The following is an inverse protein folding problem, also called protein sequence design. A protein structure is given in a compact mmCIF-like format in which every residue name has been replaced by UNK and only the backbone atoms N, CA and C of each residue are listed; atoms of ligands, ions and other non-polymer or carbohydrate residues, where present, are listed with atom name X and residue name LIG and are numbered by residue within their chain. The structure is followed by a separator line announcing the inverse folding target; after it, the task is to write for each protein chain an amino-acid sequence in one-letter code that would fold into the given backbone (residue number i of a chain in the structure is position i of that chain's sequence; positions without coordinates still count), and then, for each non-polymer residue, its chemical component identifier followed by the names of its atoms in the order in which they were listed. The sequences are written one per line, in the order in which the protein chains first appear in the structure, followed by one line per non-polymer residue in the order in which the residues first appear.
data_IF_774006564192
#
_entry.id   IF_774006564192
#
_cell.length_a   1.000
_cell.length_b   1.000
_cell.length_c   1.000
_cell.angle_alpha   90.00
_cell.angle_beta   90.00
_cell.angle_gamma   90.00
#
_symmetry.space_group_name_H-M   'P 1'
#
loop_
_entity.id
_entity.type
_entity.pdbx_description
1 polymer ?
#
# COMPACT_ATOMS: atom_id res chain seq x y z
N UNK A 1 13.26 -35.88 -7.56
CA UNK A 1 14.16 -35.38 -6.81
C UNK A 1 13.15 -33.77 -6.97
N UNK A 2 11.68 -33.86 -6.36
CA UNK A 2 11.23 -32.81 -6.10
C UNK A 2 10.73 -32.38 -4.78
N UNK A 3 10.85 -33.51 -3.94
CA UNK A 3 10.24 -33.33 -2.49
C UNK A 3 11.07 -33.30 -1.32
N UNK A 4 12.46 -32.79 -1.50
CA UNK A 4 12.86 -32.30 -0.61
C UNK A 4 12.81 -30.71 -0.59
N UNK A 5 12.87 -30.25 -1.69
CA UNK A 5 12.24 -29.00 -1.73
C UNK A 5 11.41 -28.43 -1.33
N UNK A 6 10.06 -29.24 -1.65
CA UNK A 6 8.74 -28.95 -0.87
C UNK A 6 8.64 -29.15 0.45
N UNK A 7 9.62 -29.75 1.30
CA UNK A 7 9.72 -30.10 2.23
C UNK A 7 10.53 -29.26 3.16
N UNK A 8 11.62 -28.75 2.16
CA UNK A 8 12.03 -27.40 3.05
C UNK A 8 11.43 -25.87 2.88
N UNK A 9 11.03 -26.05 1.84
CA UNK A 9 9.73 -24.65 1.61
C UNK A 9 8.49 -25.06 2.35
N UNK A 10 7.74 -26.08 3.04
CA UNK A 10 7.44 -26.34 4.10
C UNK A 10 7.59 -25.90 5.11
N UNK A 11 8.71 -26.54 5.84
CA UNK A 11 9.44 -26.58 6.90
C UNK A 11 9.87 -24.77 7.04
N UNK A 12 10.83 -24.34 6.18
CA UNK A 12 10.77 -22.69 6.28
C UNK A 12 9.69 -22.01 6.48
N UNK A 13 8.14 -22.53 5.68
CA UNK A 13 7.42 -21.24 5.94
C UNK A 13 6.55 -21.54 6.70
N UNK A 14 6.26 -23.16 7.38
CA UNK A 14 5.68 -22.79 9.10
C UNK A 14 6.57 -22.38 10.26
N UNK A 15 7.82 -22.15 10.13
CA UNK A 15 8.96 -21.44 11.02
C UNK A 15 8.75 -20.12 10.79
N UNK A 16 8.64 -19.48 9.31
CA UNK A 16 8.50 -18.06 9.05
C UNK A 16 7.28 -17.55 9.68
N UNK A 17 5.89 -18.61 9.28
CA UNK A 17 4.67 -17.95 9.72
C UNK A 17 4.63 -17.91 11.25
N UNK A 18 4.94 -18.43 12.37
CA UNK A 18 5.11 -18.48 13.41
C UNK A 18 6.31 -17.22 14.09
N UNK A 19 7.64 -17.03 13.01
CA UNK A 19 7.89 -16.27 13.62
C UNK A 19 7.46 -14.54 13.14
N UNK A 20 7.25 -14.48 11.53
CA UNK A 20 6.03 -13.41 11.36
C UNK A 20 5.03 -13.18 12.03
N UNK A 21 4.36 -13.90 12.92
CA UNK A 21 3.29 -13.59 14.31
C UNK A 21 3.64 -12.86 14.75
N UNK A 22 4.82 -12.45 15.61
CA UNK A 22 5.14 -11.83 17.26
C UNK A 22 5.25 -10.37 16.54
N UNK A 23 4.75 -9.84 15.78
CA UNK A 23 4.81 -8.36 15.70
C UNK A 23 4.93 -7.47 16.75
N UNK A 24 5.51 -6.22 17.10
CA UNK A 24 6.32 -5.70 16.26
C UNK A 24 7.92 -6.19 16.45
N UNK A 25 8.53 -7.56 16.73
CA UNK A 25 9.58 -8.00 17.00
C UNK A 25 10.23 -8.49 15.82
N UNK A 26 11.56 -7.84 15.47
CA UNK A 26 12.24 -7.54 14.09
C UNK A 26 12.31 -8.85 13.57
N UNK A 27 12.36 -9.18 12.37
CA UNK A 27 13.11 -10.04 11.43
C UNK A 27 14.46 -9.83 11.42
N UNK A 28 15.37 -10.92 11.79
CA UNK A 28 16.67 -10.35 11.89
C UNK A 28 17.52 -11.98 11.13
N UNK A 29 18.25 -11.92 10.01
CA UNK A 29 18.98 -12.93 9.52
C UNK A 29 20.38 -13.11 9.51
N UNK A 30 20.96 -12.19 10.74
CA UNK A 30 22.42 -11.88 11.41
C UNK A 30 21.85 -10.96 12.41
N UNK A 31 23.13 -11.39 13.22
CA UNK A 31 23.36 -10.47 14.39
C UNK A 31 23.77 -8.66 13.86
N UNK A 32 23.28 -8.33 14.72
CA UNK A 32 23.54 -6.62 14.67
C UNK A 32 24.91 -6.26 14.60
N UNK A 33 25.29 -5.50 13.82
CA UNK A 33 26.76 -5.01 13.86
C UNK A 33 27.09 -4.56 15.37
N UNK A 34 27.50 -4.62 16.08
CA UNK A 34 27.99 -4.08 17.53
C UNK A 34 28.81 -2.62 16.85
N UNK A 35 28.10 -1.96 18.38
CA UNK A 35 28.62 -0.65 18.79
C UNK A 35 29.64 -0.40 18.41
N UNK A 36 30.71 -1.26 18.90
CA UNK A 36 32.73 -0.86 18.41
C UNK A 36 32.76 -1.05 17.38
N UNK A 37 32.35 -1.84 16.15
CA UNK A 37 32.38 -1.91 14.53
C UNK A 37 32.10 -0.49 13.99
N UNK A 38 30.69 -0.10 14.72
CA UNK A 38 29.88 1.09 14.07
C UNK A 38 31.18 2.48 14.68
N UNK A 39 31.43 2.43 15.44
CA UNK A 39 32.18 3.47 16.40
C UNK A 39 33.84 3.48 15.56
N UNK A 40 34.05 2.71 14.82
CA UNK A 40 35.47 2.47 14.27
C UNK A 40 35.33 2.97 12.90
N UNK A 41 34.28 2.77 11.82
CA UNK A 41 33.48 3.22 10.73
C UNK A 41 32.93 4.42 10.47
N UNK A 42 32.40 5.29 12.16
CA UNK A 42 32.25 6.51 12.04
C UNK A 42 33.36 7.27 12.07
N UNK A 43 34.53 6.98 13.19
CA UNK A 43 35.57 8.03 12.87
C UNK A 43 36.27 8.09 11.61
N UNK A 44 35.86 7.51 10.76
CA UNK A 44 36.62 7.59 9.49
C UNK A 44 35.98 7.97 7.80
N UNK A 45 34.43 8.26 8.08
CA UNK A 45 33.85 9.84 7.74
C UNK A 45 32.57 10.10 8.11
N UNK A 46 32.51 11.36 7.94
CA UNK A 46 31.31 12.09 8.19
C UNK A 46 29.92 11.77 8.28
N UNK A 47 29.42 12.63 9.53
CA UNK A 47 28.24 12.10 9.99
C UNK A 47 27.09 11.78 9.63
N UNK A 48 27.07 11.92 8.34
CA UNK A 48 25.56 11.36 7.20
C UNK A 48 25.23 10.17 7.74
N UNK A 49 26.29 9.10 7.88
CA UNK A 49 25.35 8.12 7.87
C UNK A 49 24.79 7.48 8.94
N UNK A 50 24.92 8.15 10.37
CA UNK A 50 24.18 8.21 11.42
C UNK A 50 22.76 8.97 11.06
N UNK A 51 22.64 9.67 10.70
CA UNK A 51 20.86 9.35 10.52
C UNK A 51 20.13 8.84 9.40
N UNK A 52 21.43 8.14 9.05
CA UNK A 52 20.64 6.50 8.03
C UNK A 52 20.33 5.30 9.28
N UNK A 53 20.00 5.72 10.26
CA UNK A 53 19.97 4.63 11.45
C UNK A 53 17.77 4.55 11.78
N UNK A 54 17.75 3.49 11.32
CA UNK A 54 16.29 3.39 11.72
C UNK A 54 16.18 2.50 12.43
N UNK A 55 17.49 1.68 13.27
CA UNK A 55 17.38 1.40 14.35
C UNK A 55 16.69 1.87 15.33
N UNK A 56 16.83 3.02 15.57
CA UNK A 56 16.36 4.28 16.71
C UNK A 56 15.28 4.37 16.23
N UNK A 57 14.41 4.01 15.52
CA UNK A 57 13.07 3.36 15.49
C UNK A 57 12.25 2.18 15.46
N UNK A 58 13.14 1.47 16.14
CA UNK A 58 12.70 0.42 16.48
C UNK A 58 12.65 0.40 18.13
N UNK A 59 13.31 1.32 18.82
CA UNK A 59 13.21 1.41 20.00
C UNK A 59 12.39 2.86 20.60
N UNK A 60 11.91 3.10 19.28
CA UNK A 60 11.32 4.85 19.01
C UNK A 60 9.84 4.48 20.28
N UNK A 61 10.01 4.75 21.05
CA UNK A 61 8.76 4.85 21.95
C UNK A 61 7.29 5.43 21.68
N UNK A 62 7.63 6.33 20.57
CA UNK A 62 6.88 7.50 20.09
C UNK A 62 6.06 7.00 19.04
N UNK A 63 7.07 6.44 18.24
CA UNK A 63 6.85 5.54 16.67
C UNK A 63 7.23 4.24 16.65
N UNK A 64 7.08 2.87 17.28
CA UNK A 64 7.39 1.69 16.76
C UNK A 64 7.64 1.49 15.43
N UNK A 65 8.43 0.73 15.07
CA UNK A 65 8.13 0.41 13.47
C UNK A 65 6.97 -0.83 14.01
N UNK A 66 6.25 -0.92 13.06
CA UNK A 66 5.28 -2.14 13.04
C UNK A 66 5.16 -3.81 12.48
N UNK A 67 6.13 -3.86 11.09
CA UNK A 67 6.59 -4.98 10.97
C UNK A 67 8.01 -4.55 10.75
N UNK A 68 8.97 -4.81 11.42
CA UNK A 68 10.49 -4.23 11.06
C UNK A 68 10.91 -6.14 10.50
N UNK A 69 11.55 -5.49 9.29
CA UNK A 69 12.62 -6.46 8.40
C UNK A 69 13.69 -5.77 8.33
N UNK A 70 14.50 -6.67 8.95
CA UNK A 70 15.85 -5.87 8.79
C UNK A 70 17.16 -6.18 7.57
N UNK A 71 17.67 -5.75 6.81
CA UNK A 71 18.78 -5.90 5.80
C UNK A 71 19.59 -6.63 6.38
N UNK A 72 20.34 -7.78 6.22
CA UNK A 72 21.48 -8.41 6.68
C UNK A 72 22.96 -7.67 6.52
N UNK A 73 23.16 -6.55 5.79
CA UNK A 73 24.22 -5.84 5.33
C UNK A 73 24.09 -4.69 6.16
N UNK A 74 25.47 -3.87 6.76
CA UNK A 74 25.75 -3.49 7.05
C UNK A 74 26.39 -1.83 5.63
N UNK A 75 25.41 -1.07 6.45
CA UNK A 75 24.54 -0.19 7.43
C UNK A 75 23.08 -1.14 7.16
N UNK A 76 22.84 -1.95 8.14
CA UNK A 76 21.37 -2.29 8.59
C UNK A 76 20.37 -1.68 8.41
N UNK A 77 19.04 -1.90 7.78
CA UNK A 77 17.59 -0.83 7.76
C UNK A 77 16.46 -1.50 7.39
N UNK A 78 15.69 -1.01 8.08
CA UNK A 78 14.55 -1.80 7.96
C UNK A 78 13.98 -1.64 6.78
N UNK A 79 13.57 -2.55 5.64
CA UNK A 79 13.11 -2.41 4.69
C UNK A 79 11.97 -2.83 4.12
N UNK A 80 10.87 -2.93 5.50
CA UNK A 80 9.55 -2.50 5.55
C UNK A 80 8.92 -1.81 6.13
N UNK A 81 9.92 -0.82 6.14
CA UNK A 81 9.62 0.75 6.90
C UNK A 81 8.30 1.49 6.51
N UNK A 82 7.47 1.01 5.13
CA UNK A 82 6.75 1.66 4.44
C UNK A 82 5.15 0.67 5.54
N UNK A 83 5.10 -0.23 5.94
CA UNK A 83 4.29 -1.14 5.92
C UNK A 83 3.48 -0.28 7.27
N UNK A 84 2.26 -0.19 7.66
CA UNK A 84 1.42 0.76 8.76
C UNK A 84 0.00 -0.09 9.46
N UNK A 85 -0.42 0.06 9.96
CA UNK A 85 -1.38 -0.63 10.68
C UNK A 85 -2.52 -1.32 9.66
N UNK A 86 -2.68 -0.54 9.35
CA UNK A 86 -3.96 -0.95 7.73
C UNK A 86 -3.17 -1.84 6.69
N UNK A 87 -1.65 -1.83 6.10
CA UNK A 87 -1.24 -2.82 5.98
C UNK A 87 -0.98 -3.83 6.28
N UNK A 88 -0.68 -3.76 7.32
CA UNK A 88 -0.43 -4.85 8.39
C UNK A 88 -1.30 -5.66 8.61
N UNK A 89 -2.81 -5.27 8.47
CA UNK A 89 -3.75 -6.15 8.62
C UNK A 89 -3.97 -6.44 7.42
N UNK A 90 -3.89 -6.29 6.28
CA UNK A 90 -4.17 -7.09 5.15
C UNK A 90 -2.95 -8.26 5.16
N UNK A 91 -1.73 -8.14 5.67
CA UNK A 91 -0.51 -9.18 5.38
C UNK A 91 -1.27 -10.51 6.20
N UNK A 92 -1.28 -9.85 7.66
CA UNK A 92 -2.12 -10.75 8.73
C UNK A 92 -3.46 -11.47 7.98
N UNK A 93 -4.19 -10.56 7.30
CA UNK A 93 -5.35 -11.66 6.97
C UNK A 93 -4.96 -12.71 5.82
N UNK A 94 -3.83 -12.58 4.46
CA UNK A 94 -3.54 -13.24 3.11
C UNK A 94 -2.86 -14.09 4.04
N UNK A 95 -1.94 -14.00 5.15
CA UNK A 95 -0.84 -15.03 5.83
C UNK A 95 -1.51 -15.96 6.75
N UNK A 96 -2.73 -15.41 7.29
CA UNK A 96 -3.64 -16.55 7.67
C UNK A 96 -4.63 -17.24 6.81
N UNK A 97 -5.34 -16.62 5.89
CA UNK A 97 -5.83 -17.68 4.83
C UNK A 97 -4.55 -18.51 4.25
N UNK A 98 -3.39 -18.15 3.78
CA UNK A 98 -2.67 -19.15 3.63
C UNK A 98 -2.28 -20.42 4.93
N UNK A 99 -1.88 -20.02 5.82
CA UNK A 99 -2.01 -21.00 6.81
C UNK A 99 -2.87 -22.27 7.01
N UNK A 100 -4.18 -21.33 6.97
CA UNK A 100 -5.22 -22.31 7.48
C UNK A 100 -5.58 -23.56 6.32
N UNK A 101 -4.93 -22.79 4.57
CA UNK A 101 -4.76 -23.52 3.83
C UNK A 101 -4.04 -24.46 4.11
N UNK A 102 -2.27 -24.43 4.25
CA UNK A 102 -1.68 -25.29 5.30
C UNK A 102 -1.97 -26.27 6.29
N UNK A 103 -2.91 -26.09 6.63
CA UNK A 103 -3.54 -26.75 8.20
C UNK A 103 -4.40 -28.02 8.20
N UNK A 104 -4.72 -27.78 6.60
CA UNK A 104 -5.89 -28.61 6.10
C UNK A 104 -4.90 -29.61 5.27
N UNK A 105 -3.68 -29.49 4.97
CA UNK A 105 -3.16 -30.28 4.11
C UNK A 105 -2.48 -31.58 4.56
N UNK A 106 -2.95 -32.77 3.53
CA UNK A 106 -2.18 -33.87 3.32
C UNK A 106 -1.19 -33.98 2.13
N UNK A 107 -0.01 -34.26 2.75
CA UNK A 107 0.82 -34.75 1.91
C UNK A 107 0.88 -34.92 0.27
N UNK A 108 -0.13 -35.99 0.21
CA UNK A 108 -0.55 -36.73 -0.81
C UNK A 108 -1.72 -35.22 -1.52
N UNK A 109 -1.57 -34.53 -1.33
CA UNK A 109 -2.53 -33.53 -2.31
C UNK A 109 -1.97 -32.30 -2.75
N UNK A 110 -0.49 -32.17 -2.70
CA UNK A 110 0.81 -31.28 -2.92
C UNK A 110 0.46 -31.10 -4.57
N UNK A 111 -0.33 -30.99 -5.74
CA UNK A 111 -0.31 -31.16 -6.70
C UNK A 111 -0.14 -29.66 -7.29
N UNK A 112 0.17 -29.44 -8.84
CA UNK A 112 0.87 -28.36 -9.22
C UNK A 112 -0.49 -27.34 -9.38
N UNK A 113 -2.18 -28.39 -9.60
CA UNK A 113 -3.05 -27.90 -9.48
C UNK A 113 -3.75 -27.06 -8.43
N UNK A 114 -3.39 -27.86 -7.03
CA UNK A 114 -3.70 -27.28 -5.89
C UNK A 114 -2.96 -25.94 -5.43
N UNK A 115 -1.56 -25.71 -5.95
CA UNK A 115 -1.26 -24.50 -6.01
C UNK A 115 -1.66 -23.73 -6.69
N UNK A 116 -2.26 -23.85 -7.85
CA UNK A 116 -2.81 -23.10 -8.86
C UNK A 116 -4.19 -22.22 -8.22
N UNK A 117 -4.86 -23.31 -7.59
CA UNK A 117 -6.07 -23.08 -7.18
C UNK A 117 -6.48 -22.38 -5.92
N UNK A 118 -5.25 -22.95 -5.00
CA UNK A 118 -5.25 -22.46 -3.38
C UNK A 118 -4.26 -21.33 -2.94
N UNK A 119 -2.98 -20.99 -2.85
CA UNK A 119 -2.16 -20.52 -3.24
C UNK A 119 -1.89 -19.05 -3.99
N UNK A 120 -1.74 -19.21 -5.24
CA UNK A 120 -1.34 -18.60 -6.40
C UNK A 120 -3.01 -17.99 -7.39
N UNK A 121 -3.39 -18.57 -6.42
CA UNK A 121 -5.30 -18.17 -7.22
C UNK A 121 -5.28 -16.33 -7.59
N UNK A 122 -5.63 -16.08 -9.03
CA UNK A 122 -5.22 -14.55 -8.69
C UNK A 122 -6.65 -14.29 -7.76
N UNK A 123 -6.15 -13.21 -6.68
CA UNK A 123 -7.00 -12.14 -6.20
C UNK A 123 -8.10 -11.37 -6.71
N UNK A 124 -9.21 -11.79 -7.01
CA UNK A 124 -10.27 -10.87 -7.72
C UNK A 124 -10.67 -9.15 -6.34
N UNK A 125 -9.55 -8.71 -6.23
CA UNK A 125 -9.59 -7.40 -5.80
C UNK A 125 -10.93 -6.94 -5.56
N UNK A 126 -11.79 -6.68 -6.50
CA UNK A 126 -13.20 -6.26 -6.30
C UNK A 126 -13.54 -6.91 -5.72
N UNK A 127 -13.61 -8.08 -5.35
CA UNK A 127 -14.75 -8.99 -4.23
C UNK A 127 -14.43 -8.93 -2.80
N UNK A 128 -12.76 -8.53 -2.68
CA UNK A 128 -12.06 -8.27 -1.38
C UNK A 128 -13.15 -7.02 -0.57
N UNK A 129 -13.06 -5.58 -1.25
CA UNK A 129 -13.86 -4.58 -0.66
C UNK A 129 -15.04 -4.08 -1.01
N UNK A 130 -15.90 -3.65 -0.04
CA UNK A 130 -17.58 -3.32 -0.31
C UNK A 130 -17.21 -1.75 -0.75
N UNK A 131 -16.19 -1.13 -0.24
CA UNK A 131 -15.69 0.46 -0.88
C UNK A 131 -14.86 0.36 -1.32
N UNK A 132 -14.59 1.65 -2.44
CA UNK A 132 -13.49 2.29 -3.53
C UNK A 132 -13.72 3.53 -3.14
N UNK A 133 -12.72 4.27 -3.23
CA UNK A 133 -12.37 5.89 -3.55
C UNK A 133 -10.86 5.68 -5.09
N UNK A 134 -11.78 5.78 -5.56
CA UNK A 134 -10.78 6.44 -7.35
C UNK A 134 -10.20 7.66 -7.18
N UNK A 135 -8.68 7.50 -6.93
CA UNK A 135 -8.08 8.82 -6.79
C UNK A 135 -7.43 8.94 -8.33
N UNK A 136 -8.02 10.32 -9.05
CA UNK A 136 -8.20 10.75 -10.37
C UNK A 136 -6.87 11.57 -10.43
N UNK A 137 -5.98 11.72 -11.20
CA UNK A 137 -5.07 12.51 -11.62
C UNK A 137 -4.94 13.26 -13.19
N UNK A 138 -5.33 14.19 -13.01
CA UNK A 138 -5.31 15.10 -14.39
C UNK A 138 -4.68 15.87 -14.85
N UNK A 139 -3.83 15.63 -16.06
CA UNK A 139 -3.25 16.68 -17.02
C UNK A 139 -3.18 16.76 -18.06
N UNK A 140 -3.19 18.31 -18.61
CA UNK A 140 -3.91 19.08 -19.81
C UNK A 140 -2.38 18.48 -20.82
N UNK A 141 -2.80 18.37 -21.86
CA UNK A 141 -1.91 17.28 -22.63
C UNK A 141 -0.77 19.02 -23.66
N UNK A 142 -1.64 19.91 -23.63
CA UNK A 142 -1.06 20.95 -23.73
C UNK A 142 0.60 21.45 -23.61
N UNK A 143 0.48 20.78 -22.17
CA UNK A 143 1.59 20.79 -21.28
C UNK A 143 3.01 20.20 -21.72
N UNK A 144 2.48 18.83 -22.40
CA UNK A 144 3.61 18.14 -23.21
C UNK A 144 4.50 18.43 -24.40
N UNK A 145 3.88 19.22 -25.17
CA UNK A 145 4.58 20.17 -26.21
C UNK A 145 5.80 20.86 -26.04
N UNK A 146 5.92 22.16 -24.75
CA UNK A 146 6.25 23.19 -25.15
C UNK A 146 7.66 22.73 -24.32
N UNK A 147 7.94 21.86 -23.48
CA UNK A 147 9.22 20.85 -22.97
C UNK A 147 9.25 19.56 -22.92
N UNK A 148 10.56 18.81 -24.24
CA UNK A 148 10.82 17.68 -23.76
C UNK A 148 10.04 16.64 -22.59
N UNK A 149 9.06 15.91 -22.96
CA UNK A 149 8.72 14.64 -22.41
C UNK A 149 8.83 14.27 -20.58
N UNK A 150 9.23 14.77 -19.99
CA UNK A 150 8.98 15.07 -18.58
C UNK A 150 7.87 15.33 -17.91
N UNK A 151 7.39 16.88 -17.86
CA UNK A 151 7.08 17.18 -16.52
C UNK A 151 5.14 16.79 -16.46
N UNK A 152 4.79 16.05 -17.28
CA UNK A 152 3.03 15.61 -17.13
C UNK A 152 3.10 14.50 -16.25
N UNK A 153 4.21 13.19 -17.30
CA UNK A 153 4.22 12.17 -16.03
C UNK A 153 4.94 12.05 -15.11
N UNK A 154 5.50 13.21 -14.29
CA UNK A 154 6.57 13.79 -13.63
C UNK A 154 5.71 14.43 -12.06
N UNK A 155 4.44 14.66 -12.91
CA UNK A 155 3.58 15.35 -11.40
C UNK A 155 2.61 13.74 -11.00
N UNK A 156 1.78 13.30 -11.92
CA UNK A 156 1.25 12.00 -11.28
C UNK A 156 1.85 10.75 -10.81
N UNK A 157 3.11 10.82 -11.38
CA UNK A 157 4.65 10.21 -11.03
C UNK A 157 4.86 10.54 -9.80
N UNK A 158 5.11 11.80 -9.40
CA UNK A 158 5.17 12.24 -8.35
C UNK A 158 4.29 12.02 -7.01
N UNK A 159 3.44 12.43 -7.51
CA UNK A 159 2.00 12.21 -6.87
C UNK A 159 1.84 10.57 -6.45
N UNK A 160 2.16 9.50 -7.17
CA UNK A 160 2.12 8.03 -7.21
C UNK A 160 2.87 7.64 -5.92
N UNK A 161 4.32 8.90 -5.49
CA UNK A 161 5.21 8.18 -4.69
C UNK A 161 4.42 8.59 -3.38
N UNK A 162 3.98 9.82 -3.29
CA UNK A 162 3.03 10.37 -2.13
C UNK A 162 2.39 10.31 -1.88
N UNK A 163 1.13 9.34 -2.40
CA UNK A 163 -0.32 9.04 -2.48
C UNK A 163 -0.24 7.60 -1.19
N UNK A 164 0.89 6.99 -1.04
CA UNK A 164 1.29 6.07 0.48
C UNK A 164 1.15 6.74 1.43
N UNK A 165 1.62 8.14 2.00
CA UNK A 165 1.83 8.74 2.62
C UNK A 165 0.33 9.81 3.10
N UNK A 166 -0.21 10.42 1.74
CA UNK A 166 -1.40 10.66 1.63
C UNK A 166 -2.41 9.84 2.44
N UNK A 167 -2.83 8.87 2.10
CA UNK A 167 -3.16 7.76 2.53
C UNK A 167 -3.05 7.29 3.76
N UNK A 168 -2.15 6.91 4.47
CA UNK A 168 -1.68 6.68 5.62
C UNK A 168 -2.59 8.19 6.72
N UNK A 169 -2.15 9.42 5.69
CA UNK A 169 -2.41 10.77 6.94
C UNK A 169 -4.11 10.67 6.61
N UNK A 170 -4.81 10.37 5.93
CA UNK A 170 -6.30 10.45 5.85
C UNK A 170 -6.61 9.53 6.13
N UNK A 171 -6.23 8.35 6.14
CA UNK A 171 -6.79 6.79 7.35
C UNK A 171 -6.49 7.16 8.81
N UNK A 172 -5.34 7.79 9.47
CA UNK A 172 -5.19 8.46 10.54
C UNK A 172 -6.24 9.76 11.04
N UNK A 173 -6.39 10.39 10.46
CA UNK A 173 -7.72 11.54 10.45
C UNK A 173 -8.96 11.05 10.75
N UNK A 174 -9.39 10.19 9.73
CA UNK A 174 -10.19 9.67 10.04
C UNK A 174 -10.53 8.98 10.97
N UNK A 175 -10.14 7.91 11.34
CA UNK A 175 -9.92 6.53 12.51
C UNK A 175 -10.16 7.54 13.82
N UNK A 176 -9.72 9.00 14.15
CA UNK A 176 -10.21 10.27 15.11
C UNK A 176 -11.77 10.27 15.07
N UNK A 177 -12.27 10.42 13.73
CA UNK A 177 -13.78 10.73 13.87
C UNK A 177 -14.82 9.51 13.98
N UNK A 178 -16.12 9.58 13.49
CA UNK A 178 -17.14 8.54 14.03
C UNK A 178 -17.05 7.20 13.10
N UNK A 179 -16.52 7.18 12.28
CA UNK A 179 -16.12 5.99 11.08
C UNK A 179 -14.42 5.61 11.75
N UNK A 180 -14.17 4.28 11.49
CA UNK A 180 -13.32 3.06 11.52
C UNK A 180 -13.02 2.54 10.77
N UNK A 181 -11.62 2.97 10.43
CA UNK A 181 -11.36 2.45 8.75
C UNK A 181 -10.31 1.05 9.43
N UNK A 182 -10.88 -0.15 8.60
CA UNK A 182 -10.08 -1.15 9.20
C UNK A 182 -8.43 -2.12 8.81
N UNK A 183 -8.46 -1.15 7.19
CA UNK A 183 -7.86 -1.59 6.31
C UNK A 183 -8.18 -0.89 5.00
N UNK A 184 -7.00 -0.17 4.24
CA UNK A 184 -7.13 0.37 3.45
C UNK A 184 -5.79 -0.46 1.95
N UNK A 185 -6.38 -0.68 0.60
CA UNK A 185 -5.15 -0.84 -0.19
C UNK A 185 -5.25 0.08 -1.37
N UNK A 186 -4.07 0.49 -2.04
CA UNK A 186 -3.96 0.86 -3.49
C UNK A 186 -3.56 -0.41 -4.50
N UNK A 187 -4.28 -0.22 -5.30
CA UNK A 187 -3.56 -0.74 -6.82
C UNK A 187 -2.92 0.33 -7.86
N UNK A 188 -1.83 -0.07 -8.28
CA UNK A 188 -1.18 1.12 -8.92
C UNK A 188 -2.04 1.33 -10.06
N UNK A 189 -2.38 2.68 -10.66
CA UNK A 189 -3.38 3.30 -11.28
C UNK A 189 -3.03 2.70 -12.49
N UNK A 190 -4.11 2.68 -13.58
CA UNK A 190 -4.29 2.64 -14.95
C UNK A 190 -4.04 3.64 -15.48
N UNK A 191 -3.07 4.19 -16.81
CA UNK A 191 -3.05 5.61 -17.08
C UNK A 191 -4.02 5.92 -18.63
N UNK A 192 -4.88 6.25 -18.73
CA UNK A 192 -5.32 6.49 -19.95
C UNK A 192 -5.21 8.16 -20.23
N UNK A 193 -5.64 7.81 -21.95
CA UNK A 193 -5.43 9.35 -22.35
C UNK A 193 -7.26 9.69 -23.20
N UNK A 194 -7.48 10.68 -22.26
CA UNK A 194 -8.83 11.56 -23.53
C UNK A 194 -9.12 12.62 -23.41
N UNK A 195 -9.97 13.23 -24.25
CA UNK A 195 -10.24 14.42 -25.06
C UNK A 195 -10.96 14.87 -24.17
N UNK A 196 -11.00 15.99 -23.92
CA UNK A 196 -11.74 16.68 -23.12
C UNK A 196 -12.53 17.75 -23.58
N UNK A 197 -14.43 17.72 -23.87
CA UNK A 197 -15.08 18.49 -24.51
C UNK A 197 -15.05 19.61 -23.22
N UNK A 198 -15.13 19.94 -22.77
CA UNK A 198 -15.12 21.02 -21.29
C UNK A 198 -14.44 22.16 -21.39
N UNK A 199 -12.87 21.94 -22.14
CA UNK A 199 -11.98 22.73 -22.25
C UNK A 199 -11.56 22.93 -23.97
N UNK A 200 -12.60 23.78 -24.71
CA UNK A 200 -12.57 23.54 -26.26
C UNK A 200 -11.35 22.04 -26.92
N UNK A 201 -11.21 21.63 -26.93
CA UNK A 201 -11.03 20.30 -27.63
C UNK A 201 -9.57 19.98 -26.83
N UNK A 202 -9.00 20.89 -25.66
CA UNK A 202 -7.82 20.25 -24.82
C UNK A 202 -7.55 18.61 -24.39
N UNK A 203 -7.21 17.71 -25.09
CA UNK A 203 -6.44 16.72 -25.02
C UNK A 203 -6.03 16.35 -23.00
N UNK A 204 -6.46 15.65 -22.33
CA UNK A 204 -5.94 15.42 -21.17
C UNK A 204 -5.47 14.22 -20.50
N UNK A 205 -4.57 13.81 -19.73
CA UNK A 205 -4.09 12.77 -19.63
C UNK A 205 -4.29 12.35 -18.08
N UNK A 206 -4.64 11.07 -17.87
CA UNK A 206 -5.38 10.58 -16.39
C UNK A 206 -4.74 9.50 -16.06
N UNK A 207 -4.19 9.56 -14.82
CA UNK A 207 -4.01 8.03 -14.10
C UNK A 207 -5.10 7.88 -12.89
N UNK A 208 -5.40 6.98 -12.85
CA UNK A 208 -6.32 6.30 -11.84
C UNK A 208 -6.05 5.48 -11.09
N UNK A 209 -6.27 6.16 -9.75
CA UNK A 209 -5.61 4.83 -8.53
C UNK A 209 -7.04 4.40 -8.11
N UNK A 210 -7.15 2.66 -8.09
CA UNK A 210 -8.40 2.18 -7.24
C UNK A 210 -7.91 1.93 -6.01
N UNK A 211 -8.03 2.46 -4.71
CA UNK A 211 -8.34 2.20 -3.48
C UNK A 211 -9.02 1.52 -2.83
N UNK A 212 -9.28 0.22 -2.42
CA UNK A 212 -10.22 -0.46 -1.70
C UNK A 212 -10.44 0.00 0.05
N UNK A 213 -11.07 -0.13 0.33
CA UNK A 213 -11.42 0.16 1.62
C UNK A 213 -12.48 -0.68 2.59
N UNK A 214 -11.79 -1.21 3.89
CA UNK A 214 -13.03 -1.71 4.28
C UNK A 214 -13.16 -1.20 5.91
N UNK A 215 -14.21 -0.31 5.93
CA UNK A 215 -15.05 -0.05 7.15
C UNK A 215 -15.35 -1.10 8.30
N UNK A 216 -15.13 -0.20 9.61
CA UNK A 216 -15.62 -1.07 10.40
C UNK A 216 -17.14 -0.96 10.57
N UNK A 217 -17.36 -2.12 10.91
CA UNK A 217 -19.40 -1.70 11.25
C UNK A 217 -19.19 -1.13 12.83
N UNK A 218 -19.36 0.04 13.06
CA UNK A 218 -19.73 0.72 14.25
C UNK A 218 -21.21 0.52 14.36
N UNK A 219 -21.69 0.59 15.79
CA UNK A 219 -23.23 0.50 16.44
C UNK A 219 -23.66 1.66 16.42
N UNK A 220 -23.24 2.88 16.00
CA UNK A 220 -23.84 4.31 15.79
C UNK A 220 -24.59 4.01 14.55
N UNK A 221 -25.81 4.18 14.40
CA UNK A 221 -26.42 4.71 13.42
C UNK A 221 -26.21 5.71 12.61
N UNK A 222 -24.54 5.89 12.00
CA UNK A 222 -24.69 7.06 11.03
C UNK A 222 -24.85 6.63 9.77
N UNK A 223 -25.57 7.46 9.20
CA UNK A 223 -26.16 6.93 7.56
C UNK A 223 -25.34 6.94 6.80
N UNK A 224 -25.36 5.96 5.69
CA UNK A 224 -24.12 5.55 5.01
C UNK A 224 -23.99 6.75 3.78
N UNK A 225 -24.71 7.31 3.83
CA UNK A 225 -24.27 9.01 2.87
C UNK A 225 -23.59 9.66 3.77
N UNK A 226 -23.22 9.86 4.79
CA UNK A 226 -22.83 11.17 5.98
C UNK A 226 -21.26 10.50 5.53
N UNK A 227 -21.22 8.81 5.97
CA UNK A 227 -19.98 8.50 6.44
C UNK A 227 -19.41 8.71 4.47
N UNK A 228 -20.03 8.52 3.41
CA UNK A 228 -19.14 8.95 2.17
C UNK A 228 -18.86 10.29 2.23
N UNK A 229 -19.88 11.09 2.55
CA UNK A 229 -19.36 12.53 2.29
C UNK A 229 -17.78 12.87 3.02
N UNK A 230 -17.84 12.28 4.77
CA UNK A 230 -16.81 12.41 5.06
C UNK A 230 -15.59 11.79 4.71
N UNK A 231 -15.55 10.94 4.27
CA UNK A 231 -15.01 10.26 3.26
C UNK A 231 -14.02 10.48 2.66
N UNK A 232 -15.03 11.48 1.50
CA UNK A 232 -14.55 12.52 0.19
C UNK A 232 -14.22 13.40 0.73
N UNK A 233 -14.66 14.29 1.83
CA UNK A 233 -14.41 15.57 1.94
C UNK A 233 -12.64 15.63 2.81
N UNK A 234 -12.34 14.50 3.72
CA UNK A 234 -11.24 14.72 4.01
C UNK A 234 -9.87 14.42 2.99
N UNK A 235 -10.72 13.74 2.50
CA UNK A 235 -9.26 13.37 1.23
C UNK A 235 -9.09 14.22 0.61
N UNK A 236 -10.19 15.10 -0.12
CA UNK A 236 -9.81 16.25 -1.13
C UNK A 236 -9.56 17.33 -0.96
N UNK A 237 -9.91 17.39 0.60
CA UNK A 237 -8.78 18.34 1.40
C UNK A 237 -7.77 18.39 1.55
N UNK A 238 -7.05 17.56 1.52
CA UNK A 238 -5.55 17.16 1.66
C UNK A 238 -5.45 17.43 -0.07
N UNK A 239 -6.25 16.90 -0.70
CA UNK A 239 -5.53 16.94 -2.70
C UNK A 239 -5.50 18.61 -2.69
N UNK A 240 -6.48 19.30 -2.28
CA UNK A 240 -6.56 21.16 -2.67
C UNK A 240 -4.89 21.42 -2.31
N UNK A 241 -4.26 20.78 -1.11
CA UNK A 241 -2.72 21.85 -1.10
C UNK A 241 -1.56 21.29 -1.92
N UNK A 242 -2.12 20.21 -3.18
CA UNK A 242 -1.58 19.76 -3.75
C UNK A 242 -1.69 20.18 -5.31
N UNK A 243 -2.84 20.48 -4.99
CA UNK A 243 -3.83 21.36 -6.52
C UNK A 243 -3.16 22.59 -6.84
N UNK A 244 -1.35 22.76 -7.24
CA UNK A 244 -0.87 23.86 -7.87
C UNK A 244 -0.87 23.51 -9.50
N UNK A 245 -0.70 24.71 -9.87
CA UNK A 245 -0.24 24.82 -11.52
C UNK A 245 -0.87 23.56 -12.72
N UNK A 246 -1.99 23.54 -12.79
CA UNK A 246 -2.40 22.51 -13.88
C UNK A 246 -2.47 21.33 -13.87
N UNK A 247 -2.51 20.42 -12.48
CA UNK A 247 -3.22 19.44 -12.35
C UNK A 247 -4.13 19.03 -11.23
N UNK A 248 -4.87 18.52 -11.83
CA UNK A 248 -6.02 18.56 -10.50
C UNK A 248 -6.48 16.93 -10.09
N UNK A 249 -5.88 16.88 -9.18
CA UNK A 249 -6.00 15.55 -7.97
C UNK A 249 -7.31 15.53 -7.20
N UNK A 250 -8.53 14.39 -7.46
CA UNK A 250 -9.63 14.32 -7.24
C UNK A 250 -9.92 13.13 -6.85
N UNK A 251 -10.58 13.20 -5.56
CA UNK A 251 -11.20 11.35 -5.09
C UNK A 251 -12.13 11.29 -5.24
N UNK A 252 -13.29 10.36 -5.83
CA UNK A 252 -14.60 9.76 -5.59
C UNK A 252 -14.78 8.30 -5.07
N UNK A 253 -15.60 8.31 -4.12
CA UNK A 253 -15.91 7.20 -3.58
C UNK A 253 -17.11 6.59 -4.34
N UNK A 254 -16.50 4.77 -4.36
CA UNK A 254 -17.86 4.56 -5.25
C UNK A 254 -17.78 2.62 -4.53
N UNK A 255 -19.05 2.58 -4.09
CA UNK A 255 -19.74 0.78 -3.99
C UNK A 255 -19.36 0.21 -4.62
N UNK A 256 -18.61 -1.17 -4.44
CA UNK A 256 -18.44 -2.25 -5.06
C UNK A 256 -19.41 -2.41 -6.24
N UNK A 257 -20.95 -2.62 -5.82
CA UNK A 257 -21.68 -2.56 -7.04
C UNK A 257 -21.46 -1.72 -8.25
N UNK A 258 -21.16 -1.27 -8.05
CA UNK A 258 -21.40 0.53 -9.05
C UNK A 258 -20.10 0.23 -9.65
N UNK A 259 -18.88 0.01 -9.25
CA UNK A 259 -17.56 -0.01 -9.75
C UNK A 259 -17.18 -0.54 -11.22
N UNK A 260 -18.26 -1.57 -11.56
CA UNK A 260 -18.34 -1.99 -13.09
C UNK A 260 -18.65 -0.95 -13.76
N UNK A 261 -20.08 -0.60 -13.64
CA UNK A 261 -20.07 1.00 -14.69
C UNK A 261 -19.54 1.76 -14.58
N UNK A 262 -18.76 2.33 -13.18
CA UNK A 262 -17.99 3.65 -13.40
C UNK A 262 -16.61 3.50 -14.04
N UNK A 263 -15.83 2.03 -14.61
CA UNK A 263 -14.81 1.93 -14.69
C UNK A 263 -15.26 1.25 -16.48
N UNK A 264 -16.61 1.09 -17.01
CA UNK A 264 -17.28 1.45 -18.17
C UNK A 264 -17.22 2.67 -18.76
N UNK A 265 -17.37 3.74 -17.66
CA UNK A 265 -17.61 5.54 -18.17
C UNK A 265 -16.61 5.83 -18.39
N UNK A 266 -15.59 5.81 -17.32
CA UNK A 266 -13.85 5.72 -17.58
C UNK A 266 -13.37 5.21 -18.77
N UNK A 267 -13.38 3.85 -19.48
CA UNK A 267 -12.98 2.55 -20.35
C UNK A 267 -13.90 3.59 -21.70
N UNK A 268 -15.07 3.92 -21.64
CA UNK A 268 -14.95 4.20 -23.18
C UNK A 268 -15.34 6.41 -22.87
#
# INVERSE_FOLDING_TARGET
MFCLFCLMFFLCFNVLLKVCLQWPFPVLLEALTSQELITKYLNNQNNYLIDSWYLSNIKNENQPSIMPIISPKFPEQNVAFNINEYTKSIILRETKKASDHFKNLNHNNLTKEWWQKTIFKKINYKLIYKHFILVICTVPIKIKENINNYFGNFKCGLLKTKLRLMLKEWAEKINGEKIKLEEYHTISGFEKERKCERINGTEEHWTVWLVGINLKDNENNIEEQQKQENLILTINEQFLNINREGSWLNAVYIKQNYLEKMFGFLLF
#
